data_IF_410627318246
#
_entry.id   IF_410627318246
#
_cell.length_a   1.000
_cell.length_b   1.000
_cell.length_c   1.000
_cell.angle_alpha   90.00
_cell.angle_beta   90.00
_cell.angle_gamma   90.00
#
_symmetry.space_group_name_H-M   'P 1'
#
loop_
_entity.id
_entity.type
_entity.pdbx_description
1 polymer ?
#
# COMPACT_ATOMS: atom_id res chain seq x y z
N UNK A 1 20.98 2.80 23.65
CA UNK A 1 21.81 2.40 22.92
C UNK A 1 20.91 3.74 21.87
N UNK A 2 21.99 4.99 21.90
CA UNK A 2 21.47 6.09 20.63
C UNK A 2 20.80 5.62 19.75
N UNK A 3 19.62 6.06 19.64
CA UNK A 3 18.96 5.52 18.20
C UNK A 3 19.34 6.89 17.70
N UNK A 4 19.75 5.76 16.14
CA UNK A 4 20.58 6.14 15.08
C UNK A 4 19.29 7.26 14.28
N UNK A 5 19.35 8.66 13.88
CA UNK A 5 18.71 8.99 13.18
C UNK A 5 18.48 8.88 11.65
N UNK A 6 17.57 8.76 10.93
CA UNK A 6 17.05 8.28 9.95
C UNK A 6 18.23 9.15 8.94
N UNK A 7 18.54 10.25 8.96
CA UNK A 7 19.69 11.17 8.22
C UNK A 7 21.15 10.32 7.76
N UNK A 8 21.08 9.39 9.55
CA UNK A 8 22.32 8.57 9.45
C UNK A 8 22.29 7.06 8.74
N UNK A 9 20.83 6.74 9.24
CA UNK A 9 20.55 5.46 8.22
C UNK A 9 20.10 5.38 6.99
N UNK A 10 20.22 6.81 5.97
CA UNK A 10 19.88 6.84 4.41
C UNK A 10 21.21 7.36 4.14
N UNK A 11 22.22 7.38 5.01
CA UNK A 11 23.46 8.40 4.61
C UNK A 11 24.29 7.00 3.40
N UNK A 12 23.82 5.91 3.07
CA UNK A 12 24.70 4.95 2.37
C UNK A 12 23.79 5.03 1.29
N UNK A 13 22.56 5.26 1.46
CA UNK A 13 21.69 4.58 0.32
C UNK A 13 21.42 5.85 -1.05
N UNK A 14 21.39 5.21 -2.08
CA UNK A 14 21.41 6.24 -3.67
C UNK A 14 20.39 6.36 -3.93
N UNK A 15 18.93 5.46 -2.91
CA UNK A 15 17.86 5.61 -3.18
C UNK A 15 16.88 4.53 -1.97
N UNK A 16 15.64 5.36 -1.69
CA UNK A 16 15.18 4.74 -0.68
C UNK A 16 13.58 5.35 -0.75
N UNK A 17 12.88 4.69 0.22
CA UNK A 17 11.59 5.15 0.46
C UNK A 17 11.47 4.82 1.90
N UNK A 18 10.51 5.78 2.76
CA UNK A 18 10.38 6.75 3.86
C UNK A 18 8.73 6.19 3.83
N UNK A 19 8.81 5.40 5.60
CA UNK A 19 7.20 5.02 5.98
C UNK A 19 6.92 5.71 7.01
N UNK A 20 5.88 6.61 6.63
CA UNK A 20 5.88 7.51 8.22
C UNK A 20 4.54 7.15 9.16
N UNK A 21 5.70 6.74 10.04
CA UNK A 21 4.85 5.89 11.28
C UNK A 21 3.63 7.18 12.09
N UNK A 22 3.41 8.24 11.71
CA UNK A 22 2.36 9.50 12.58
C UNK A 22 1.56 9.12 10.98
N UNK A 23 2.10 8.89 9.68
CA UNK A 23 0.39 8.68 8.50
C UNK A 23 -0.26 7.47 9.38
N UNK A 24 0.21 6.49 9.08
CA UNK A 24 -0.15 5.36 9.74
C UNK A 24 -1.03 5.05 10.97
N UNK A 25 -0.61 5.51 12.32
CA UNK A 25 -1.46 6.07 13.21
C UNK A 25 -2.47 6.90 13.08
N UNK A 26 -2.71 7.88 12.36
CA UNK A 26 -3.74 9.20 11.87
C UNK A 26 -4.83 8.10 10.88
N UNK A 27 -4.22 7.92 10.12
CA UNK A 27 -5.26 7.29 9.27
C UNK A 27 -5.95 5.85 10.20
N UNK A 28 -5.08 4.55 10.56
CA UNK A 28 -5.76 3.72 11.45
C UNK A 28 -7.23 4.49 12.41
N UNK A 29 -6.37 5.56 13.33
CA UNK A 29 -7.17 5.88 14.35
C UNK A 29 -8.43 6.52 13.49
N UNK A 30 -8.52 7.41 12.25
CA UNK A 30 -9.27 7.44 11.51
C UNK A 30 -10.33 6.42 11.01
N UNK A 31 -9.84 5.45 10.18
CA UNK A 31 -10.45 3.83 10.47
C UNK A 31 -11.33 3.32 11.32
N UNK A 32 -10.86 3.64 12.47
CA UNK A 32 -11.39 2.98 13.67
C UNK A 32 -12.01 3.95 14.15
N UNK A 33 -12.20 5.30 14.21
CA UNK A 33 -13.30 6.07 14.27
C UNK A 33 -14.58 5.95 13.07
N UNK A 34 -14.36 5.44 12.31
CA UNK A 34 -15.19 5.39 11.15
C UNK A 34 -15.85 4.03 11.47
N UNK A 35 -15.61 2.91 11.98
CA UNK A 35 -16.40 1.65 12.17
C UNK A 35 -16.47 1.24 13.58
N UNK A 36 -15.98 1.93 14.35
CA UNK A 36 -16.38 1.48 15.87
C UNK A 36 -15.69 0.58 16.40
N UNK A 37 -15.80 0.50 17.23
CA UNK A 37 -14.81 -0.61 18.01
C UNK A 37 -15.76 -2.19 17.94
N UNK A 38 -16.65 -2.13 17.71
CA UNK A 38 -17.72 -3.50 17.29
C UNK A 38 -16.97 -4.41 16.01
N UNK A 39 -16.32 -3.52 15.12
CA UNK A 39 -15.88 -3.94 14.13
C UNK A 39 -14.78 -4.72 13.56
N UNK A 40 -13.62 -5.69 13.49
CA UNK A 40 -12.86 -5.83 13.08
C UNK A 40 -11.96 -5.02 12.36
N UNK A 41 -10.89 -4.70 12.06
CA UNK A 41 -10.08 -3.55 11.43
C UNK A 41 -9.35 -4.73 10.80
N UNK A 42 -9.24 -5.20 9.76
CA UNK A 42 -8.24 -5.92 8.67
C UNK A 42 -7.82 -5.01 8.00
N UNK A 43 -6.29 -4.80 8.01
CA UNK A 43 -5.31 -4.41 7.22
C UNK A 43 -4.91 -5.05 6.14
N UNK A 44 -5.04 -4.99 5.16
CA UNK A 44 -4.33 -5.83 3.99
C UNK A 44 -2.91 -4.99 3.70
N UNK A 45 -1.77 -5.87 3.93
CA UNK A 45 -0.28 -6.23 3.82
C UNK A 45 0.27 -6.71 2.80
N UNK A 46 -0.59 -7.27 1.78
CA UNK A 46 -0.18 -8.09 0.81
C UNK A 46 0.58 -7.28 -0.59
N UNK A 47 1.46 -8.20 -1.38
CA UNK A 47 2.27 -7.22 -2.21
C UNK A 47 3.65 -6.53 -1.45
N UNK A 48 3.95 -7.11 -0.37
CA UNK A 48 4.96 -6.18 0.05
C UNK A 48 4.27 -4.60 0.98
N UNK A 49 3.33 -4.96 1.58
CA UNK A 49 2.39 -4.21 2.22
C UNK A 49 2.29 -2.83 1.08
N UNK A 50 1.36 -3.37 -0.10
CA UNK A 50 1.49 -2.71 -1.68
C UNK A 50 3.17 -1.76 -1.85
N UNK A 51 4.05 -2.79 -1.80
CA UNK A 51 5.17 -1.68 -1.76
C UNK A 51 6.21 -1.11 -0.41
N UNK A 52 5.80 -0.92 0.38
CA UNK A 52 6.04 -0.18 1.79
C UNK A 52 6.95 -1.08 2.52
N UNK A 53 7.33 -2.42 2.34
CA UNK A 53 7.84 -3.49 2.96
C UNK A 53 6.76 -4.11 4.20
N UNK A 54 6.71 -5.36 3.55
CA UNK A 54 5.55 -6.07 4.35
C UNK A 54 5.83 -5.78 6.42
N UNK A 55 6.66 -6.31 6.62
CA UNK A 55 6.98 -6.55 8.01
C UNK A 55 6.97 -5.17 8.55
N UNK A 56 8.28 -4.77 8.35
CA UNK A 56 7.85 -2.76 9.40
C UNK A 56 6.62 -2.72 9.51
N UNK A 57 5.92 -2.36 8.19
CA UNK A 57 4.50 -1.65 7.66
C UNK A 57 3.43 -1.83 8.42
N UNK A 58 3.12 -4.16 8.81
CA UNK A 58 2.42 -4.42 9.20
C UNK A 58 2.48 -4.26 10.74
N UNK A 59 3.59 -4.00 11.52
CA UNK A 59 3.88 -4.12 12.68
C UNK A 59 3.81 -2.63 12.82
N UNK A 60 3.56 -1.15 12.45
CA UNK A 60 3.52 -0.20 12.45
C UNK A 60 1.34 -0.24 12.16
N UNK A 61 0.92 -0.83 11.79
CA UNK A 61 -0.54 -0.79 11.63
C UNK A 61 -0.80 -1.70 13.22
N UNK A 62 -0.38 -2.93 13.53
CA UNK A 62 -0.86 -3.56 14.48
C UNK A 62 -0.45 -2.52 15.72
N UNK A 63 0.80 -1.50 16.00
CA UNK A 63 0.65 -0.85 16.69
C UNK A 63 -0.32 0.38 16.85
N UNK A 64 -0.34 0.67 15.24
CA UNK A 64 -1.26 1.85 15.76
C UNK A 64 -3.07 1.15 16.24
N UNK A 65 -3.22 0.22 16.32
CA UNK A 65 -4.45 -1.00 16.41
C UNK A 65 -5.55 -1.47 15.56
N UNK A 66 -4.89 -1.96 14.66
CA UNK A 66 -5.14 -2.86 13.72
C UNK A 66 -5.19 -4.01 14.22
N UNK A 67 -6.41 -4.83 14.47
CA UNK A 67 -7.16 -6.01 14.76
C UNK A 67 -6.37 -6.79 14.28
N UNK A 68 -6.56 -7.28 12.52
CA UNK A 68 -5.96 -8.06 11.74
C UNK A 68 -4.71 -8.13 10.73
N UNK A 69 -3.92 -8.79 10.23
CA UNK A 69 -3.13 -8.83 9.19
C UNK A 69 -4.17 -9.84 8.10
N UNK A 70 -4.17 -8.90 6.87
CA UNK A 70 -4.69 -9.62 5.42
C UNK A 70 -3.70 -9.59 4.53
N UNK A 71 -2.84 -10.70 4.16
CA UNK A 71 -1.95 -11.11 3.02
C UNK A 71 -2.94 -11.77 1.84
N UNK A 72 -2.62 -11.99 1.04
CA UNK A 72 -3.09 -12.77 -0.22
C UNK A 72 -2.17 -14.84 -0.56
N UNK A 73 -1.11 -14.48 0.21
CA UNK A 73 -0.38 -15.68 -0.01
C UNK A 73 0.20 -16.47 0.97
N UNK A 74 0.25 -17.69 1.54
CA UNK A 74 0.58 -18.25 2.51
C UNK A 74 2.03 -18.04 3.05
N UNK A 75 2.94 -17.61 1.92
CA UNK A 75 4.66 -17.44 2.20
C UNK A 75 4.64 -16.04 2.93
N UNK A 76 3.19 -15.14 3.11
CA UNK A 76 2.96 -13.62 3.57
C UNK A 76 2.95 -14.01 4.91
N UNK A 77 2.80 -14.76 5.35
CA UNK A 77 2.26 -14.95 6.49
C UNK A 77 2.95 -15.87 7.30
N UNK A 78 4.38 -16.89 6.48
CA UNK A 78 4.99 -17.11 7.26
C UNK A 78 6.21 -16.15 7.61
N UNK A 79 6.72 -14.91 6.33
CA UNK A 79 7.11 -13.86 7.15
C UNK A 79 7.16 -13.07 8.01
N UNK A 80 5.36 -13.17 8.05
CA UNK A 80 4.89 -12.14 9.14
C UNK A 80 5.26 -12.74 10.59
N UNK A 81 4.87 -14.07 10.59
CA UNK A 81 5.33 -14.81 12.15
C UNK A 81 6.98 -15.22 12.01
N UNK A 82 7.27 -15.47 11.45
CA UNK A 82 9.40 -15.16 11.17
C UNK A 82 9.71 -13.83 11.66
N UNK A 83 8.66 -12.33 11.70
CA UNK A 83 9.11 -11.35 12.26
C UNK A 83 8.22 -11.06 13.83
N UNK A 84 7.73 -12.51 14.07
CA UNK A 84 7.22 -12.68 15.58
C UNK A 84 5.85 -11.71 15.54
N UNK A 85 5.57 -11.44 14.45
CA UNK A 85 3.98 -10.76 14.70
C UNK A 85 2.79 -11.68 15.04
N UNK A 86 2.14 -11.33 15.86
CA UNK A 86 1.23 -12.12 16.55
C UNK A 86 -0.28 -11.84 16.51
N UNK A 87 -0.32 -10.84 15.53
CA UNK A 87 -1.58 -10.61 14.87
C UNK A 87 -2.06 -11.32 14.17
N UNK A 88 -3.96 -12.17 14.33
CA UNK A 88 -4.48 -12.48 13.49
C UNK A 88 -4.27 -12.65 12.05
N UNK A 89 -4.69 -13.49 10.72
CA UNK A 89 -3.49 -13.39 9.84
C UNK A 89 -5.03 -13.90 8.93
N UNK A 90 -5.21 -13.37 7.94
CA UNK A 90 -6.12 -13.56 6.95
C UNK A 90 -5.91 -13.96 5.26
N UNK A 91 -5.74 -14.89 5.12
CA UNK A 91 -5.31 -15.30 3.90
C UNK A 91 -6.46 -15.10 2.78
N UNK A 92 -6.66 -14.11 1.99
CA UNK A 92 -7.46 -13.60 1.06
C UNK A 92 -7.32 -14.25 -0.67
N UNK A 93 -6.25 -14.65 -0.83
CA UNK A 93 -5.77 -15.21 -2.02
C UNK A 93 -6.00 -16.68 -2.43
N UNK A 94 -5.72 -17.44 -3.13
CA UNK A 94 -5.53 -19.32 -3.88
C UNK A 94 -4.25 -19.60 -2.75
N UNK A 95 -4.71 -20.48 -1.65
CA UNK A 95 -4.17 -21.20 -1.08
C UNK A 95 -4.35 -22.72 -1.48
N UNK A 96 -3.11 -23.66 -2.58
CA UNK A 96 -3.26 -24.69 -2.96
C UNK A 96 -3.44 -25.35 -1.87
N UNK A 97 -3.34 -27.32 -1.82
CA UNK A 97 -3.62 -28.21 -1.60
C UNK A 97 -2.10 -28.32 -0.80
N UNK A 98 -1.05 -28.26 -1.35
CA UNK A 98 0.29 -28.53 -0.94
C UNK A 98 0.50 -27.51 -0.08
N UNK A 99 0.10 -26.45 0.59
CA UNK A 99 0.48 -25.24 1.42
C UNK A 99 -0.18 -25.56 2.39
N UNK A 100 -1.34 -26.36 2.57
CA UNK A 100 -2.15 -26.57 3.78
C UNK A 100 -1.45 -26.68 4.98
N UNK A 101 -0.48 -27.21 5.29
CA UNK A 101 0.91 -27.60 6.65
C UNK A 101 1.44 -25.95 6.87
N UNK A 102 1.50 -25.37 5.96
CA UNK A 102 2.00 -23.88 5.93
C UNK A 102 1.17 -23.34 7.07
N UNK A 103 -0.23 -22.73 6.28
CA UNK A 103 -1.08 -22.45 6.94
C UNK A 103 -1.78 -22.71 8.16
N UNK A 104 -1.68 -23.95 8.30
CA UNK A 104 -1.67 -24.81 10.01
C UNK A 104 -0.64 -24.27 10.74
N UNK A 105 0.66 -23.99 10.28
CA UNK A 105 1.72 -23.82 11.08
C UNK A 105 1.58 -21.96 11.51
N UNK A 106 1.21 -21.57 10.53
CA UNK A 106 1.03 -19.86 10.75
C UNK A 106 0.06 -19.60 11.32
N UNK A 107 -1.03 -20.52 11.83
CA UNK A 107 -2.21 -20.92 12.47
C UNK A 107 -3.05 -18.81 11.64
N UNK A 108 -3.28 -19.27 10.83
CA UNK A 108 -3.85 -17.92 9.35
C UNK A 108 -5.34 -19.00 8.98
N UNK A 109 -6.19 -17.81 9.13
CA UNK A 109 -7.39 -18.23 8.47
C UNK A 109 -7.76 -18.00 6.75
N UNK A 110 -8.10 -18.74 6.24
CA UNK A 110 -8.20 -18.24 4.54
C UNK A 110 -9.42 -18.99 3.99
N UNK A 111 -9.42 -18.02 2.93
CA UNK A 111 -10.94 -17.74 1.92
C UNK A 111 -10.91 -19.17 1.56
N UNK A 112 -11.86 -19.84 1.40
CA UNK A 112 -12.09 -21.01 0.98
C UNK A 112 -13.25 -21.42 0.17
N UNK A 113 -13.21 -21.91 -0.94
CA UNK A 113 -14.30 -22.04 -1.82
C UNK A 113 -13.79 -23.10 -3.04
N UNK A 114 -12.73 -24.53 -2.40
CA UNK A 114 -12.50 -25.91 -3.13
C UNK A 114 -12.51 -27.33 -1.73
N UNK A 115 -13.27 -28.15 -2.11
CA UNK A 115 -13.86 -28.95 -1.38
C UNK A 115 -12.40 -29.71 -1.28
N UNK A 116 -11.49 -29.81 -2.00
CA UNK A 116 -10.02 -30.72 -2.27
C UNK A 116 -9.24 -29.87 -0.91
N UNK A 117 -9.25 -28.54 -1.10
CA UNK A 117 -8.49 -27.47 -0.37
C UNK A 117 -8.99 -28.19 1.30
N UNK A 118 -10.44 -28.15 1.64
CA UNK A 118 -10.73 -28.02 2.61
C UNK A 118 -10.79 -29.16 3.16
N UNK A 119 -10.42 -30.47 2.43
CA UNK A 119 -9.82 -32.05 3.07
C UNK A 119 -8.19 -32.05 3.63
N UNK A 120 -7.57 -31.13 2.58
CA UNK A 120 -6.32 -30.73 2.64
C UNK A 120 -6.15 -29.67 3.96
N UNK A 121 -6.73 -28.94 4.47
CA UNK A 121 -6.72 -28.02 5.12
C UNK A 121 -7.30 -28.77 6.54
N UNK A 122 -7.87 -29.39 6.70
CA UNK A 122 -8.61 -30.08 7.65
C UNK A 122 -7.69 -31.01 8.22
N UNK A 123 -6.94 -31.95 6.84
CA UNK A 123 -5.82 -32.83 7.33
C UNK A 123 -4.59 -32.09 8.10
N UNK A 124 -4.24 -30.93 7.94
CA UNK A 124 -3.36 -30.41 8.39
C UNK A 124 -3.58 -29.88 9.55
N UNK A 125 -4.58 -29.08 9.73
CA UNK A 125 -4.97 -28.56 10.96
C UNK A 125 -5.00 -29.70 12.22
N UNK A 126 -5.60 -30.76 11.55
CA UNK A 126 -5.53 -31.89 12.53
C UNK A 126 -3.79 -33.01 13.25
N UNK A 127 -3.22 -32.91 11.67
CA UNK A 127 -1.41 -33.33 12.16
C UNK A 127 -1.07 -32.11 13.52
N UNK A 128 -1.55 -30.60 13.19
CA UNK A 128 -0.62 -29.49 13.71
C UNK A 128 -2.00 -29.28 15.33
N UNK A 129 -3.04 -29.96 15.84
CA UNK A 129 -3.25 -30.01 16.94
C UNK A 129 -4.42 -29.01 17.41
N UNK A 130 -4.93 -28.42 16.05
CA UNK A 130 -5.84 -27.18 16.22
C UNK A 130 -6.98 -27.06 14.68
N UNK A 131 -8.13 -26.99 14.93
CA UNK A 131 -8.73 -26.34 13.69
C UNK A 131 -8.30 -25.56 12.85
N UNK A 132 -7.97 -25.09 12.01
CA UNK A 132 -7.51 -24.00 10.93
C UNK A 132 -9.08 -23.59 10.45
N UNK A 133 -9.36 -22.03 10.62
CA UNK A 133 -10.29 -21.19 10.55
C UNK A 133 -10.45 -20.98 9.30
N UNK A 134 -11.96 -21.37 8.46
CA UNK A 134 -11.78 -20.52 7.54
C UNK A 134 -13.44 -19.78 6.97
N UNK A 135 -13.33 -19.17 6.03
CA UNK A 135 -14.07 -17.92 5.35
C UNK A 135 -14.39 -18.75 4.30
N UNK A 136 -15.76 -18.73 3.95
CA UNK A 136 -16.39 -19.71 2.34
C UNK A 136 -16.57 -18.04 1.28
N UNK A 137 -16.24 -18.07 0.41
CA UNK A 137 -15.82 -16.99 -0.27
C UNK A 137 -17.47 -17.62 -1.42
N UNK A 138 -18.31 -16.28 -1.20
CA UNK A 138 -19.88 -16.60 -1.59
C UNK A 138 -19.45 -15.68 -3.20
N UNK A 139 -19.78 -16.22 -4.41
CA UNK A 139 -19.70 -15.33 -5.56
C UNK A 139 -21.28 -14.58 -6.01
N UNK A 140 -20.90 -13.44 -5.67
CA UNK A 140 -21.92 -12.44 -6.10
C UNK A 140 -21.81 -11.43 -7.30
N UNK A 141 -20.90 -11.30 -7.85
CA UNK A 141 -21.07 -11.06 -9.70
C UNK A 141 -19.68 -10.45 -10.04
N UNK A 142 -19.04 -10.67 -9.16
CA UNK A 142 -17.44 -10.56 -9.44
C UNK A 142 -16.41 -11.78 -10.56
N UNK A 143 -17.20 -12.59 -10.58
CA UNK A 143 -16.57 -13.99 -10.97
C UNK A 143 -15.42 -13.99 -11.31
N UNK A 144 -14.51 -14.00 -10.15
CA UNK A 144 -13.04 -14.17 -9.92
C UNK A 144 -12.89 -15.12 -8.83
N UNK A 145 -13.28 -15.30 -7.84
CA UNK A 145 -13.27 -16.35 -6.74
C UNK A 145 -14.60 -16.39 -5.71
N UNK A 146 -15.17 -17.95 -5.49
CA UNK A 146 -15.97 -17.82 -4.94
C UNK A 146 -17.01 -19.51 -4.90
N UNK A 147 -18.34 -19.40 -4.62
CA UNK A 147 -19.01 -20.41 -4.84
C UNK A 147 -20.31 -19.76 -4.63
N UNK A 148 -21.24 -20.12 -6.23
CA UNK A 148 -22.46 -19.87 -5.47
C UNK A 148 -23.20 -20.24 -4.36
N UNK A 149 -24.24 -19.43 -3.79
CA UNK A 149 -24.82 -20.08 -2.67
C UNK A 149 -25.16 -21.10 -2.38
N UNK A 150 -25.84 -22.35 -3.16
CA UNK A 150 -26.01 -23.44 -3.16
C UNK A 150 -24.72 -24.06 -2.59
N UNK A 151 -23.67 -23.98 -3.51
CA UNK A 151 -22.66 -24.47 -3.89
C UNK A 151 -21.87 -24.53 -2.22
N UNK A 152 -21.76 -22.85 -2.33
CA UNK A 152 -21.08 -22.63 -0.82
C UNK A 152 -22.17 -23.52 0.56
N UNK A 153 -23.58 -23.68 0.61
CA UNK A 153 -23.70 -24.84 1.36
C UNK A 153 -23.28 -26.04 1.23
N UNK A 154 -22.73 -26.77 0.54
CA UNK A 154 -22.52 -28.48 0.36
C UNK A 154 -20.46 -28.31 0.68
N UNK A 155 -20.28 -27.14 0.88
CA UNK A 155 -19.05 -27.06 1.12
C UNK A 155 -19.12 -26.66 2.78
N UNK A 156 -20.08 -26.01 3.06
CA UNK A 156 -20.61 -25.93 4.33
C UNK A 156 -20.49 -27.51 5.42
N UNK A 157 -21.82 -28.04 4.93
CA UNK A 157 -21.87 -29.60 4.85
C UNK A 157 -20.88 -30.64 5.12
N UNK A 158 -19.73 -30.29 4.21
CA UNK A 158 -18.49 -30.93 4.35
C UNK A 158 -17.43 -30.77 5.49
N UNK A 159 -17.42 -29.44 5.69
CA UNK A 159 -16.49 -28.84 6.54
C UNK A 159 -17.11 -29.84 7.80
N UNK A 160 -18.59 -29.46 8.30
CA UNK A 160 -19.11 -30.09 9.68
C UNK A 160 -18.50 -31.68 9.99
N UNK A 161 -18.32 -32.33 9.07
CA UNK A 161 -17.77 -33.97 8.75
C UNK A 161 -16.14 -33.60 8.76
N UNK A 162 -15.38 -32.79 9.10
CA UNK A 162 -13.72 -32.66 8.94
C UNK A 162 -13.43 -32.15 10.18
N UNK A 163 -12.67 -33.00 10.73
CA UNK A 163 -12.31 -32.83 11.88
C UNK A 163 -10.65 -32.29 11.94
N UNK A 164 -10.23 -30.66 11.93
CA UNK A 164 -9.18 -30.40 12.07
C UNK A 164 -9.50 -28.94 11.17
N UNK A 165 -10.54 -28.37 11.00
CA UNK A 165 -11.45 -27.21 9.98
C UNK A 165 -12.57 -27.33 10.50
N UNK A 166 -12.77 -25.60 11.09
CA UNK A 166 -13.68 -24.73 11.36
C UNK A 166 -14.56 -23.54 10.41
N UNK A 167 -15.68 -23.45 10.27
CA UNK A 167 -16.00 -22.58 9.81
C UNK A 167 -16.82 -21.16 10.42
N UNK A 168 -15.61 -20.43 10.41
CA UNK A 168 -15.38 -19.22 11.15
C UNK A 168 -16.35 -18.06 10.56
N UNK A 169 -16.53 -17.80 8.92
CA UNK A 169 -16.92 -16.76 8.43
C UNK A 169 -17.48 -17.21 7.27
N UNK A 170 -18.25 -16.22 6.33
CA UNK A 170 -18.48 -15.77 4.54
C UNK A 170 -18.15 -14.64 4.62
N UNK A 171 -17.79 -14.23 2.93
CA UNK A 171 -17.08 -13.26 2.61
C UNK A 171 -17.45 -13.17 1.18
N UNK A 172 -17.50 -12.05 0.82
CA UNK A 172 -17.30 -11.69 -0.90
C UNK A 172 -16.58 -10.57 -0.93
N UNK A 173 -16.54 -9.54 -2.35
CA UNK A 173 -15.25 -9.04 -2.92
C UNK A 173 -16.46 -7.76 -3.79
N UNK A 174 -16.75 -6.49 -3.76
CA UNK A 174 -17.11 -6.10 -4.50
C UNK A 174 -16.43 -5.80 -6.06
N UNK A 175 -16.94 -5.87 -7.16
CA UNK A 175 -16.93 -5.44 -8.65
C UNK A 175 -16.20 -4.42 -8.83
N UNK A 176 -17.25 -2.90 -8.50
CA UNK A 176 -17.13 -2.22 -8.65
C UNK A 176 -17.15 -0.65 -8.07
N UNK A 177 -17.11 -1.20 -6.83
CA UNK A 177 -17.65 0.12 -5.55
C UNK A 177 -16.52 1.15 -5.84
N UNK A 178 -15.38 1.08 -6.18
CA UNK A 178 -14.25 1.99 -6.25
C UNK A 178 -14.18 2.83 -7.58
N UNK A 179 -14.62 2.27 -8.63
CA UNK A 179 -14.54 2.65 -9.84
C UNK A 179 -15.91 3.41 -10.97
N UNK A 180 -17.14 3.77 -9.74
CA UNK A 180 -18.42 4.41 -10.23
C UNK A 180 -18.70 4.82 -9.31
N UNK A 181 -19.84 5.91 -9.40
CA UNK A 181 -20.79 6.66 -8.75
C UNK A 181 -22.05 6.04 -9.13
N UNK A 182 -21.80 4.94 -9.49
CA UNK A 182 -23.21 4.13 -9.79
C UNK A 182 -22.98 3.25 -8.91
N UNK A 183 -23.51 2.94 -7.37
CA UNK A 183 -23.23 1.84 -6.68
C UNK A 183 -24.17 0.92 -6.69
N UNK A 184 -25.38 0.64 -7.79
CA UNK A 184 -26.65 -0.26 -7.84
C UNK A 184 -26.30 -1.52 -7.68
N UNK A 185 -24.88 -1.79 -9.02
CA UNK A 185 -24.09 -3.28 -8.71
C UNK A 185 -23.60 -3.41 -7.77
N UNK A 186 -23.05 -3.03 -6.92
CA UNK A 186 -22.32 -3.70 -5.11
C UNK A 186 -23.58 -3.53 -4.68
N UNK A 187 -24.49 -2.39 -4.53
CA UNK A 187 -25.58 -3.02 -3.82
C UNK A 187 -26.40 -3.96 -3.61
N UNK A 188 -26.65 -4.57 -4.98
CA UNK A 188 -26.95 -6.01 -5.50
C UNK A 188 -26.06 -7.02 -4.77
N UNK A 189 -24.71 -6.79 -4.73
CA UNK A 189 -23.70 -8.07 -4.38
C UNK A 189 -23.82 -7.91 -2.97
N UNK A 190 -24.13 -6.65 -2.13
CA UNK A 190 -23.79 -6.55 -0.62
C UNK A 190 -25.67 -7.68 -0.61
N UNK A 191 -26.74 -7.66 -1.21
CA UNK A 191 -28.13 -8.13 -0.84
C UNK A 191 -27.84 -9.51 -0.47
N UNK A 192 -26.77 -9.69 -1.97
CA UNK A 192 -26.52 -11.52 -2.23
C UNK A 192 -26.04 -11.96 -0.82
N UNK A 193 -25.16 -11.23 -0.44
CA UNK A 193 -24.28 -11.42 0.99
C UNK A 193 -25.01 -11.73 2.21
N UNK A 194 -26.17 -10.98 2.09
CA UNK A 194 -26.77 -10.45 3.20
C UNK A 194 -28.06 -11.95 3.35
N UNK A 195 -28.33 -12.05 1.78
CA UNK A 195 -29.23 -13.23 1.30
C UNK A 195 -28.39 -14.70 1.83
N UNK A 196 -27.07 -14.86 1.80
CA UNK A 196 -26.01 -15.64 2.12
C UNK A 196 -26.39 -16.27 3.53
N UNK A 197 -25.94 -14.80 4.31
CA UNK A 197 -25.95 -15.23 5.33
C UNK A 197 -27.43 -15.69 6.40
N UNK A 198 -28.25 -14.91 5.73
CA UNK A 198 -29.96 -15.86 6.32
C UNK A 198 -29.29 -17.06 6.31
N UNK A 199 -29.67 -17.53 4.87
CA UNK A 199 -30.08 -18.88 4.12
C UNK A 199 -28.53 -19.50 5.02
N UNK A 200 -27.17 -19.47 5.46
CA UNK A 200 -26.57 -20.31 6.32
C UNK A 200 -27.32 -19.97 7.62
N UNK A 201 -27.83 -19.14 8.80
CA UNK A 201 -28.58 -19.27 9.57
C UNK A 201 -29.73 -19.94 9.64
N UNK A 202 -30.32 -20.39 8.96
CA UNK A 202 -31.58 -21.02 8.52
C UNK A 202 -31.12 -22.40 8.46
N UNK A 203 -29.92 -22.75 7.34
CA UNK A 203 -29.53 -24.70 7.60
C UNK A 203 -28.83 -24.35 9.05
N UNK A 204 -28.52 -24.08 10.37
CA UNK A 204 -28.02 -24.16 11.63
C UNK A 204 -27.12 -23.99 11.82
N UNK A 205 -26.33 -22.79 10.58
CA UNK A 205 -24.67 -22.71 10.72
C UNK A 205 -24.49 -21.63 11.62
N UNK A 206 -23.41 -21.71 12.49
CA UNK A 206 -23.11 -20.58 13.04
C UNK A 206 -22.39 -19.96 12.40
N UNK A 207 -22.31 -18.66 11.62
CA UNK A 207 -21.20 -17.83 11.19
C UNK A 207 -20.86 -16.61 11.81
N UNK A 208 -20.00 -16.13 12.28
CA UNK A 208 -19.93 -14.86 13.27
C UNK A 208 -19.50 -14.09 12.60
N UNK A 209 -18.59 -14.72 11.27
CA UNK A 209 -17.81 -13.65 10.60
C UNK A 209 -18.49 -13.22 8.98
N UNK A 210 -19.32 -11.93 9.04
CA UNK A 210 -19.67 -12.17 7.99
C UNK A 210 -18.47 -10.58 7.44
N UNK A 211 -18.25 -10.62 6.12
CA UNK A 211 -17.53 -9.37 5.78
C UNK A 211 -17.32 -9.35 4.43
N UNK A 212 -17.51 -8.04 3.96
CA UNK A 212 -17.41 -7.80 2.39
C UNK A 212 -16.55 -6.16 2.16
N UNK A 213 -16.47 -5.28 2.86
CA UNK A 213 -16.02 -4.11 2.90
C UNK A 213 -14.69 -3.88 2.71
N UNK A 214 -14.17 -3.27 1.45
CA UNK A 214 -13.29 -2.79 1.22
C UNK A 214 -12.31 -1.77 1.64
N UNK A 215 -11.87 -0.76 0.86
CA UNK A 215 -11.71 0.82 1.22
C UNK A 215 -12.83 1.84 0.85
N UNK A 216 -12.96 0.99 0.12
CA UNK A 216 -14.38 2.57 -0.69
C UNK A 216 -15.52 2.28 0.22
N UNK A 217 -15.56 0.78 0.06
CA UNK A 217 -17.30 0.31 0.89
C UNK A 217 -16.98 0.73 2.61
N UNK A 218 -15.44 0.50 3.07
CA UNK A 218 -15.27 0.85 4.26
C UNK A 218 -15.78 2.81 4.74
N UNK A 219 -15.55 2.87 3.67
CA UNK A 219 -15.44 4.66 3.78
C UNK A 219 -17.28 5.61 3.47
N UNK A 220 -17.46 4.25 2.36
CA UNK A 220 -18.67 5.02 1.61
C UNK A 220 -20.46 4.35 2.96
N UNK A 221 -19.94 3.00 3.22
CA UNK A 221 -21.35 2.48 3.85
C UNK A 221 -21.44 1.60 5.11
N UNK A 222 -21.57 2.56 6.20
CA UNK A 222 -21.55 1.69 7.39
C UNK A 222 -22.00 0.65 7.71
N UNK A 223 -23.23 0.60 6.35
CA UNK A 223 -24.20 -0.84 5.99
C UNK A 223 -23.40 -2.20 5.92
N UNK A 224 -21.94 -1.67 5.11
CA UNK A 224 -21.12 -2.72 4.52
C UNK A 224 -20.32 -2.90 5.50
N UNK A 225 -19.96 -2.68 6.83
CA UNK A 225 -18.67 -2.68 7.51
C UNK A 225 -18.97 -4.05 7.85
N UNK A 226 -20.04 -5.14 8.29
CA UNK A 226 -20.38 -6.10 8.89
C UNK A 226 -19.93 -6.35 9.95
N UNK A 227 -19.13 -7.95 10.15
CA UNK A 227 -18.02 -8.15 11.65
C UNK A 227 -16.68 -7.76 11.04
N UNK A 228 -16.35 -7.53 10.20
CA UNK A 228 -14.97 -6.75 9.72
C UNK A 228 -14.50 -6.50 8.29
N UNK A 229 -13.98 -4.86 8.22
CA UNK A 229 -13.49 -4.43 7.56
C UNK A 229 -12.37 -4.97 6.33
N UNK A 230 -11.77 -4.76 5.20
CA UNK A 230 -10.61 -5.37 4.75
C UNK A 230 -10.14 -3.91 4.49
N UNK A 231 -9.03 -3.11 4.68
CA UNK A 231 -8.83 -1.87 4.43
C UNK A 231 -7.27 -1.80 3.57
N UNK A 232 -7.09 -1.47 2.51
CA UNK A 232 -6.01 -1.26 1.79
C UNK A 232 -5.94 -0.24 1.74
N UNK A 233 -5.67 0.67 0.47
CA UNK A 233 -5.24 2.01 0.41
C UNK A 233 -5.71 2.85 1.35
N UNK A 234 -6.79 2.88 2.03
CA UNK A 234 -6.77 3.97 2.73
C UNK A 234 -6.63 3.78 3.91
N UNK A 235 -5.93 2.82 4.58
CA UNK A 235 -4.91 2.79 5.96
C UNK A 235 -3.57 2.98 5.35
N UNK A 236 -2.87 3.01 4.22
CA UNK A 236 -1.80 3.97 3.55
C UNK A 236 -1.96 5.41 2.84
N UNK A 237 -2.92 5.80 3.55
CA UNK A 237 -3.55 7.25 3.27
C UNK A 237 -3.44 7.66 1.92
N UNK A 238 -4.34 7.01 0.97
CA UNK A 238 -4.71 6.73 -0.57
C UNK A 238 -6.03 6.57 -0.08
N UNK A 239 -6.92 7.54 -1.60
CA UNK A 239 -7.96 7.56 -1.87
C UNK A 239 -7.98 6.12 -2.79
N UNK A 240 -8.89 5.12 -2.49
CA UNK A 240 -9.20 3.97 -3.31
C UNK A 240 -9.22 4.82 -4.90
N UNK A 241 -10.23 5.81 -5.58
CA UNK A 241 -10.58 6.51 -6.08
C UNK A 241 -10.69 7.73 -6.01
N UNK A 242 -10.75 8.38 -7.55
CA UNK A 242 -11.51 9.43 -7.70
C UNK A 242 -13.14 9.57 -7.15
N UNK A 243 -14.00 8.89 -7.62
CA UNK A 243 -15.02 8.20 -7.55
C UNK A 243 -15.38 8.11 -6.29
N UNK A 244 -14.65 7.47 -5.45
CA UNK A 244 -15.03 7.05 -4.01
C UNK A 244 -14.66 8.75 -3.08
N UNK A 245 -13.91 9.85 -3.42
CA UNK A 245 -13.83 10.76 -2.67
C UNK A 245 -14.71 11.73 -3.50
N UNK A 246 -15.23 12.00 -4.76
CA UNK A 246 -16.82 12.28 -5.37
C UNK A 246 -17.48 11.80 -4.48
N UNK A 247 -17.94 10.94 -4.57
CA UNK A 247 -19.26 10.40 -3.82
C UNK A 247 -18.84 10.22 -2.43
N UNK A 248 -18.04 10.70 -1.54
CA UNK A 248 -18.04 10.65 0.02
C UNK A 248 -18.35 12.36 -0.02
N UNK A 249 -18.01 13.76 -0.73
CA UNK A 249 -17.87 14.70 -1.45
C UNK A 249 -19.74 14.81 -1.28
N UNK A 250 -20.58 14.33 -2.09
CA UNK A 250 -21.85 14.71 -2.50
C UNK A 250 -22.42 13.96 -1.27
N UNK A 251 -22.26 12.96 -0.50
CA UNK A 251 -22.80 12.83 0.40
C UNK A 251 -22.76 13.47 2.14
N UNK A 252 -21.75 13.70 1.93
CA UNK A 252 -21.47 14.68 3.23
C UNK A 252 -21.68 16.47 3.06
N UNK A 253 -21.93 16.91 1.96
CA UNK A 253 -22.40 17.72 1.46
C UNK A 253 -24.24 17.82 1.98
N UNK A 254 -24.54 16.89 1.89
CA UNK A 254 -25.95 16.83 2.34
C UNK A 254 -26.60 16.85 4.05
N UNK A 255 -25.12 16.33 5.20
CA UNK A 255 -24.82 16.28 6.02
C UNK A 255 -23.58 15.99 6.51
N UNK A 256 -23.56 17.00 8.17
CA UNK A 256 -21.97 17.41 8.44
C UNK A 256 -21.42 16.25 8.51
N UNK A 257 -21.39 15.22 7.81
CA UNK A 257 -20.49 14.47 7.82
C UNK A 257 -18.96 14.68 7.77
N UNK A 258 -18.32 14.18 8.35
CA UNK A 258 -16.73 14.33 8.40
C UNK A 258 -16.11 13.33 7.36
N UNK A 259 -15.45 13.96 6.28
CA UNK A 259 -14.65 13.93 5.37
C UNK A 259 -13.53 13.46 5.91
N UNK A 260 -12.50 12.48 5.76
CA UNK A 260 -11.74 11.90 6.50
C UNK A 260 -10.58 12.54 5.70
N UNK A 261 -9.26 12.82 5.97
CA UNK A 261 -8.39 13.45 6.01
C UNK A 261 -7.15 12.26 6.30
N UNK A 262 -7.00 11.54 4.94
CA UNK A 262 -5.90 10.56 4.32
C UNK A 262 -4.34 11.24 4.33
N UNK A 263 -3.59 10.34 5.49
CA UNK A 263 -2.36 10.86 5.24
C UNK A 263 -1.81 9.90 4.20
N UNK A 264 -0.95 9.83 3.42
CA UNK A 264 -0.20 9.18 2.66
C UNK A 264 1.45 8.79 3.57
N UNK A 265 1.33 7.68 3.20
CA UNK A 265 2.99 6.90 4.47
C UNK A 265 3.86 6.78 4.17
N UNK A 266 3.88 6.83 2.52
CA UNK A 266 5.03 6.54 1.45
C UNK A 266 5.40 7.94 1.21
N UNK A 267 7.00 8.02 1.32
CA UNK A 267 7.75 8.59 0.34
C UNK A 267 8.67 8.15 -0.65
N UNK A 268 9.30 8.23 -1.14
CA UNK A 268 10.51 7.85 -2.48
C UNK A 268 11.41 8.82 -2.71
N UNK A 269 12.49 8.49 -2.44
CA UNK A 269 13.60 9.63 -2.36
C UNK A 269 14.96 9.00 -3.22
N UNK A 270 15.70 9.70 -3.70
CA UNK A 270 16.87 9.73 -4.42
C UNK A 270 18.21 10.59 -4.31
N UNK A 271 19.20 10.34 -4.32
CA UNK A 271 20.18 11.31 -4.17
C UNK A 271 20.48 11.49 -5.52
N UNK A 272 20.67 12.65 -6.42
CA UNK A 272 22.03 13.04 -7.21
C UNK A 272 23.24 12.57 -7.18
N UNK A 273 23.28 11.45 -8.33
CA UNK A 273 24.45 10.86 -8.37
C UNK A 273 25.84 11.70 -9.25
N UNK A 274 25.19 12.53 -9.95
CA UNK A 274 26.01 13.53 -11.09
C UNK A 274 25.00 14.76 -11.59
N UNK A 275 25.69 15.54 -11.75
CA UNK A 275 25.24 16.64 -12.64
C UNK A 275 26.41 17.18 -13.35
N UNK A 276 25.71 17.07 -14.95
CA UNK A 276 26.57 17.22 -16.47
C UNK A 276 25.86 18.09 -17.28
N UNK A 277 26.54 19.22 -17.35
CA UNK A 277 26.42 19.99 -18.66
C UNK A 277 25.96 19.61 -20.21
N UNK A 278 25.26 19.99 -20.49
CA UNK A 278 24.82 19.32 -22.32
C UNK A 278 24.61 20.74 -22.76
N UNK A 279 25.52 21.09 -24.20
CA UNK A 279 25.41 21.76 -25.15
C UNK A 279 24.02 22.05 -26.23
N UNK A 280 23.14 23.06 -26.18
CA UNK A 280 22.62 23.60 -27.42
C UNK A 280 23.14 21.87 -28.16
N UNK A 281 21.64 21.36 -28.79
CA UNK A 281 21.53 20.53 -29.86
C UNK A 281 22.19 19.15 -29.61
N UNK A 282 22.77 18.77 -28.14
CA UNK A 282 23.12 17.81 -27.56
C UNK A 282 21.91 16.75 -27.36
N UNK A 283 21.92 15.31 -27.43
CA UNK A 283 20.70 15.12 -27.30
C UNK A 283 21.34 13.77 -25.41
N UNK A 284 20.17 13.43 -25.26
CA UNK A 284 20.00 13.01 -23.44
C UNK A 284 18.89 11.99 -23.58
N UNK A 285 20.28 10.40 -22.85
CA UNK A 285 19.36 9.30 -23.05
C UNK A 285 19.48 8.71 -24.27
N UNK A 286 18.83 7.74 -24.03
CA UNK A 286 18.25 6.27 -25.25
C UNK A 286 17.39 7.00 -26.16
N UNK A 287 18.15 6.12 -27.61
CA UNK A 287 17.08 6.51 -28.52
C UNK A 287 17.12 8.29 -29.04
N UNK A 288 17.73 8.86 -28.41
CA UNK A 288 17.84 10.48 -28.22
C UNK A 288 16.39 11.23 -28.94
N UNK A 289 15.27 10.55 -28.02
CA UNK A 289 14.25 11.42 -27.82
C UNK A 289 14.05 12.97 -27.28
N UNK A 290 15.01 13.43 -26.77
CA UNK A 290 15.03 14.56 -26.28
C UNK A 290 16.71 15.04 -26.67
N UNK A 291 16.37 16.46 -26.80
CA UNK A 291 17.47 17.06 -27.68
C UNK A 291 17.29 18.68 -26.58
N UNK A 292 18.68 18.66 -26.19
CA UNK A 292 18.86 20.46 -25.22
C UNK A 292 18.31 21.52 -26.53
N UNK A 293 17.49 22.34 -25.77
CA UNK A 293 17.79 23.65 -27.01
C UNK A 293 17.97 24.92 -26.75
N UNK A 294 18.65 24.69 -25.50
CA UNK A 294 19.63 25.58 -25.02
C UNK A 294 20.80 24.52 -24.00
N UNK A 295 21.82 25.75 -23.53
CA UNK A 295 22.93 25.34 -22.34
C UNK A 295 21.40 24.97 -21.91
N UNK A 296 21.93 23.39 -20.97
CA UNK A 296 21.22 22.89 -19.62
C UNK A 296 22.01 22.28 -18.74
N UNK A 297 21.83 21.92 -17.82
CA UNK A 297 22.52 21.45 -16.53
C UNK A 297 21.51 20.31 -15.97
N UNK A 298 21.73 18.88 -16.50
CA UNK A 298 21.16 17.87 -16.17
C UNK A 298 21.42 17.13 -14.85
N UNK A 299 20.77 16.47 -13.84
CA UNK A 299 21.18 15.40 -12.61
C UNK A 299 20.75 14.05 -13.24
N UNK A 300 21.63 13.20 -12.87
CA UNK A 300 21.77 11.94 -13.05
C UNK A 300 20.97 11.17 -11.74
N UNK A 301 19.66 10.52 -11.61
CA UNK A 301 19.20 9.86 -10.52
C UNK A 301 19.68 8.42 -10.48
N UNK A 302 20.01 7.84 -9.66
CA UNK A 302 20.59 6.07 -9.74
C UNK A 302 19.45 5.46 -9.50
N UNK A 303 18.49 5.00 -10.19
CA UNK A 303 17.02 4.25 -10.41
C UNK A 303 16.33 4.62 -11.29
N UNK A 304 15.79 3.46 -11.77
CA UNK A 304 14.95 3.74 -13.29
C UNK A 304 13.82 2.25 -12.86
N UNK A 305 13.97 1.69 -14.07
CA UNK A 305 12.28 0.94 -14.25
C UNK A 305 12.45 -0.21 -13.34
N UNK A 306 13.85 -0.89 -13.50
CA UNK A 306 14.08 -1.96 -12.23
C UNK A 306 13.91 -1.97 -10.98
N UNK A 307 13.91 -0.77 -10.52
CA UNK A 307 13.68 0.00 -9.01
C UNK A 307 12.44 0.07 -9.31
N UNK A 308 11.48 0.21 -10.36
CA UNK A 308 9.86 0.17 -9.96
C UNK A 308 9.62 1.90 -10.91
N UNK A 309 10.35 2.98 -11.08
CA UNK A 309 10.39 4.22 -11.27
C UNK A 309 10.30 3.95 -13.36
N UNK A 310 9.16 3.77 -13.38
CA UNK A 310 8.12 3.49 -14.79
C UNK A 310 8.85 4.12 -16.34
N UNK A 311 9.33 3.33 -16.94
CA UNK A 311 9.77 3.81 -18.53
C UNK A 311 8.57 4.53 -18.95
N UNK A 312 7.43 4.46 -18.99
CA UNK A 312 6.57 5.18 -19.43
C UNK A 312 6.42 6.99 -18.86
N UNK A 313 7.12 7.07 -17.54
CA UNK A 313 7.29 8.99 -17.58
C UNK A 313 7.99 9.05 -17.99
N UNK A 314 9.24 8.54 -19.55
CA UNK A 314 10.22 9.33 -20.27
C UNK A 314 9.84 10.16 -20.38
N UNK A 315 10.56 11.66 -20.55
CA UNK A 315 10.33 13.12 -21.07
C UNK A 315 8.47 13.12 -20.67
N UNK A 316 7.88 12.83 -19.40
CA UNK A 316 6.48 13.19 -19.05
C UNK A 316 6.46 13.76 -17.66
N UNK A 317 6.95 13.14 -16.76
CA UNK A 317 7.18 12.95 -15.08
C UNK A 317 8.23 14.32 -14.78
N UNK A 318 8.17 14.57 -13.68
CA UNK A 318 9.21 15.51 -12.92
C UNK A 318 9.47 14.56 -11.78
N UNK A 319 10.84 15.44 -10.98
CA UNK A 319 10.76 15.14 -9.75
C UNK A 319 11.06 16.18 -8.99
N UNK A 320 11.17 16.10 -7.34
CA UNK A 320 11.04 17.68 -6.82
C UNK A 320 12.42 18.01 -6.43
N UNK A 321 13.34 18.84 -6.05
CA UNK A 321 14.31 19.18 -5.78
C UNK A 321 14.58 20.41 -5.02
N UNK A 322 14.45 20.55 -3.40
CA UNK A 322 14.40 22.17 -2.94
C UNK A 322 13.06 22.50 -3.36
N UNK A 323 11.69 21.89 -3.39
CA UNK A 323 10.44 22.42 -3.62
C UNK A 323 10.32 22.77 -5.12
N UNK A 324 11.45 22.70 -6.09
CA UNK A 324 11.13 22.73 -7.64
C UNK A 324 11.51 21.64 -7.95
N UNK A 325 10.31 21.78 -9.34
CA UNK A 325 10.02 20.61 -10.41
C UNK A 325 11.53 20.70 -11.48
N UNK A 326 11.87 19.08 -10.93
CA UNK A 326 13.02 18.66 -12.31
C UNK A 326 12.28 17.72 -13.04
N UNK A 327 11.98 18.45 -14.15
CA UNK A 327 11.69 17.31 -15.60
C UNK A 327 12.90 16.50 -15.89
N UNK A 328 11.55 14.99 -16.33
CA UNK A 328 12.32 14.47 -16.68
C UNK A 328 13.11 14.80 -18.38
N UNK A 329 14.05 14.15 -18.72
CA UNK A 329 14.43 14.16 -19.99
C UNK A 329 15.30 13.17 -20.61
N UNK A 330 14.22 12.48 -21.46
CA UNK A 330 15.24 11.22 -22.37
C UNK A 330 13.85 10.59 -21.68
N UNK A 331 14.90 8.88 -22.03
CA UNK A 331 14.57 7.96 -21.97
C UNK A 331 14.86 7.50 -20.12
N UNK A 332 13.81 7.03 -19.49
CA UNK A 332 14.07 5.64 -18.37
C UNK A 332 15.30 4.94 -18.79
N UNK A 333 16.35 5.02 -18.09
CA UNK A 333 17.12 3.71 -18.28
C UNK A 333 16.80 2.17 -16.64
N UNK A 334 17.42 1.05 -17.24
CA UNK A 334 17.02 0.30 -15.94
C UNK A 334 17.61 0.81 -14.49
N UNK A 335 18.51 1.14 -14.94
CA UNK A 335 18.47 1.67 -12.76
C UNK A 335 19.07 3.47 -12.98
N UNK A 336 18.50 4.10 -14.04
CA UNK A 336 18.98 5.78 -13.82
C UNK A 336 17.90 6.29 -14.62
N UNK A 337 18.12 7.60 -14.54
CA UNK A 337 17.33 8.96 -15.60
C UNK A 337 17.80 10.28 -15.08
N UNK A 338 17.60 10.85 -16.04
CA UNK A 338 18.17 12.38 -15.78
C UNK A 338 16.62 13.18 -15.80
N UNK A 339 17.24 14.36 -15.22
CA UNK A 339 16.65 15.39 -15.22
C UNK A 339 17.16 16.76 -15.72
N UNK A 340 16.40 17.86 -15.61
CA UNK A 340 16.76 18.90 -15.97
C UNK A 340 16.58 20.09 -14.51
N UNK A 341 17.79 20.46 -14.24
CA UNK A 341 18.42 21.11 -13.15
C UNK A 341 18.41 22.48 -13.36
N UNK A 342 18.86 22.62 -14.33
CA UNK A 342 19.16 24.08 -15.16
C UNK A 342 18.44 25.26 -14.13
N UNK A 343 17.09 25.34 -13.78
CA UNK A 343 16.53 26.36 -13.43
C UNK A 343 16.39 25.84 -11.55
N UNK A 344 17.68 25.16 -11.13
CA UNK A 344 17.50 24.74 -9.41
C UNK A 344 18.96 24.89 -9.27
N UNK A 345 19.38 25.85 -8.52
CA UNK A 345 20.08 26.93 -8.15
C UNK A 345 21.20 25.80 -7.31
N UNK A 346 19.98 25.01 -6.18
CA UNK A 346 20.34 24.60 -4.98
C UNK A 346 20.77 23.12 -5.55
N UNK A 347 20.93 22.00 -6.70
CA UNK A 347 20.96 21.09 -7.22
C UNK A 347 22.76 20.96 -7.32
N UNK A 348 22.99 19.69 -6.27
CA UNK A 348 24.65 19.49 -6.55
C UNK A 348 23.98 17.84 -6.21
N UNK A 349 25.57 17.46 -6.33
CA UNK A 349 25.33 16.00 -5.76
C UNK A 349 25.14 15.26 -4.54
N UNK A 350 24.70 14.57 -4.65
CA UNK A 350 24.26 14.02 -3.03
C UNK A 350 23.28 14.94 -2.09
N UNK A 351 22.57 15.86 -3.62
CA UNK A 351 20.98 16.54 -2.83
C UNK A 351 20.06 15.62 -3.35
N UNK A 352 18.92 15.41 -2.12
CA UNK A 352 17.71 14.86 -2.37
C UNK A 352 16.56 14.94 -3.84
N UNK A 353 16.15 14.21 -4.10
CA UNK A 353 15.54 14.20 -5.27
C UNK A 353 13.71 13.06 -4.64
N UNK A 354 13.00 14.02 -5.13
CA UNK A 354 11.42 13.26 -4.21
C UNK A 354 10.54 12.91 -5.64
N UNK A 355 10.62 11.80 -5.65
CA UNK A 355 9.80 10.92 -6.62
C UNK A 355 8.35 11.04 -6.00
N UNK A 356 8.06 10.37 -5.27
CA UNK A 356 6.68 10.21 -4.39
C UNK A 356 7.31 10.88 -3.02
N UNK A 357 5.92 11.97 -2.34
CA UNK A 357 5.91 12.42 -1.76
C UNK A 357 6.27 13.96 -1.44
N UNK A 358 6.09 14.72 -0.57
CA UNK A 358 6.34 16.29 -0.25
C UNK A 358 7.72 16.58 0.07
N UNK A 359 7.85 17.82 -0.74
CA UNK A 359 9.27 18.61 -0.90
C UNK A 359 8.87 20.09 -0.33
N UNK A 360 9.37 20.74 0.59
CA UNK A 360 8.33 21.79 0.78
C UNK A 360 7.29 22.05 -0.06
N UNK A 361 6.48 23.36 -0.44
CA UNK A 361 4.89 23.34 -0.53
C UNK A 361 4.80 22.38 -1.95
N UNK A 362 5.63 21.60 -2.22
CA UNK A 362 5.30 21.06 -3.43
C UNK A 362 5.11 19.21 -3.22
N UNK A 363 4.14 18.87 -4.02
CA UNK A 363 4.20 17.39 -3.77
C UNK A 363 4.04 16.26 -4.92
N UNK A 364 4.38 15.26 -5.19
CA UNK A 364 4.08 14.08 -6.27
C UNK A 364 3.41 13.29 -5.43
N UNK A 365 2.18 13.28 -5.78
CA UNK A 365 1.29 11.80 -5.28
C UNK A 365 1.49 10.56 -6.24
N UNK A 366 1.52 9.63 -5.61
CA UNK A 366 1.12 7.79 -6.45
C UNK A 366 0.20 7.91 -7.76
N UNK A 367 -1.31 8.34 -7.06
CA UNK A 367 -1.86 8.98 -8.13
C UNK A 367 -1.87 10.05 -9.15
N UNK A 368 -0.44 10.96 -8.69
CA UNK A 368 -0.26 12.23 -10.26
C UNK A 368 0.70 10.75 -11.14
N UNK A 369 1.40 10.05 -10.53
CA UNK A 369 2.03 9.09 -11.15
C UNK A 369 1.43 8.42 -12.29
N UNK A 370 0.22 7.68 -11.41
CA UNK A 370 -0.56 6.64 -12.04
C UNK A 370 -1.11 7.14 -13.07
N UNK A 371 -1.61 8.28 -13.22
CA UNK A 371 -2.26 9.56 -14.35
C UNK A 371 -1.54 9.49 -15.29
N UNK A 372 -0.15 9.87 -15.22
CA UNK A 372 1.08 10.14 -16.22
C UNK A 372 1.19 8.59 -16.95
N UNK A 373 1.04 7.33 -16.38
CA UNK A 373 1.36 6.31 -16.56
C UNK A 373 0.33 5.73 -17.40
N UNK A 374 -0.83 5.79 -17.04
CA UNK A 374 -2.42 5.26 -17.75
C UNK A 374 -2.38 4.31 -17.26
N UNK A 375 -2.54 3.92 -15.64
CA UNK A 375 -2.92 3.07 -14.44
C UNK A 375 -3.15 3.73 -13.31
N UNK A 376 -3.19 2.95 -12.21
CA UNK A 376 -3.64 3.45 -11.04
C UNK A 376 -2.25 3.24 -9.40
N UNK A 377 -2.85 3.97 -8.54
CA UNK A 377 -1.98 3.93 -7.68
C UNK A 377 -1.82 3.05 -6.69
N UNK A 378 -2.27 1.83 -6.80
CA UNK A 378 -1.99 0.15 -6.62
C UNK A 378 -0.95 0.24 -7.45
N UNK A 379 -1.12 0.05 -8.83
CA UNK A 379 0.28 -0.28 -9.19
C UNK A 379 1.62 0.33 -9.25
N UNK A 380 1.43 1.57 -9.13
CA UNK A 380 2.59 2.29 -8.96
C UNK A 380 3.74 1.89 -7.91
N UNK A 381 2.72 1.98 -6.46
CA UNK A 381 3.17 1.45 -5.09
C UNK A 381 3.67 0.44 -4.93
N UNK A 382 2.82 -0.98 -5.48
CA UNK A 382 3.19 -2.39 -5.16
C UNK A 382 4.58 -2.77 -6.97
N UNK A 383 4.73 -1.59 -7.53
CA UNK A 383 6.27 -1.68 -8.49
C UNK A 383 7.34 -1.49 -8.02
N UNK A 384 7.21 -0.71 -6.66
CA UNK A 384 8.76 0.04 -6.29
C UNK A 384 9.01 -1.74 -5.80
N UNK A 385 10.29 -2.34 -6.36
CA UNK A 385 11.40 -3.33 -6.24
C UNK A 385 11.76 -3.15 -4.78
N UNK A 386 11.29 -4.62 -4.54
CA UNK A 386 11.88 -5.12 -2.41
C UNK A 386 13.31 -4.88 -2.67
N UNK A 387 14.17 -4.51 -3.63
CA UNK A 387 15.24 -4.13 -3.30
C UNK A 387 15.77 -2.47 -2.90
N UNK A 388 14.56 -1.64 -2.67
CA UNK A 388 15.13 -0.84 -2.26
C UNK A 388 14.61 -0.70 -0.63
N UNK A 389 15.87 -0.06 -0.08
CA UNK A 389 15.42 0.07 1.24
C UNK A 389 14.23 1.04 1.88
N UNK A 390 13.37 0.64 3.14
CA UNK A 390 12.25 1.16 3.25
C UNK A 390 12.63 1.52 5.08
N UNK A 391 12.57 2.74 5.03
CA UNK A 391 12.94 3.31 6.90
C UNK A 391 11.29 3.68 7.21
N UNK A 392 11.24 3.01 8.65
CA UNK A 392 10.09 4.00 9.07
C UNK A 392 10.32 5.43 9.90
N UNK A 393 9.77 6.25 9.78
CA UNK A 393 9.88 7.25 10.52
C UNK A 393 9.32 7.51 11.41
N UNK A 394 9.93 8.56 12.24
CA UNK A 394 9.06 8.41 13.76
C UNK A 394 8.48 10.38 13.35
N UNK A 395 7.66 10.38 14.12
CA UNK A 395 7.69 12.13 14.56
C UNK A 395 9.00 12.78 14.69
N UNK A 396 10.15 12.50 14.67
CA UNK A 396 11.01 13.04 15.72
C UNK A 396 11.82 13.07 14.54
N UNK A 397 11.79 12.57 13.67
CA UNK A 397 12.75 12.43 12.65
C UNK A 397 12.78 13.11 11.90
N UNK A 398 11.43 13.73 11.38
CA UNK A 398 10.76 14.85 10.46
C UNK A 398 11.33 16.42 11.27
N UNK A 399 11.43 16.93 12.22
CA UNK A 399 12.53 17.73 12.94
C UNK A 399 13.78 17.93 12.61
N UNK A 400 14.63 16.52 12.26
CA UNK A 400 16.04 16.98 12.11
C UNK A 400 16.53 17.23 10.87
N UNK A 401 15.57 16.99 9.90
CA UNK A 401 15.48 17.47 8.81
C UNK A 401 15.38 18.59 8.35
N UNK A 402 14.84 19.67 9.05
CA UNK A 402 14.31 20.73 8.84
C UNK A 402 15.24 21.74 9.57
N UNK A 403 16.44 20.97 11.07
CA UNK A 403 17.21 21.62 11.61
C UNK A 403 18.40 21.63 10.57
N UNK A 404 18.77 20.71 9.84
CA UNK A 404 20.04 20.76 9.20
C UNK A 404 20.40 21.37 7.86
N UNK A 405 19.51 22.01 7.76
CA UNK A 405 19.07 22.86 6.36
C UNK A 405 20.13 24.54 6.96
N UNK A 406 19.92 24.54 8.28
CA UNK A 406 19.85 25.78 8.92
C UNK A 406 21.49 26.42 9.21
N UNK A 407 22.16 25.51 8.77
CA UNK A 407 23.92 25.44 10.04
C UNK A 407 25.12 25.13 8.65
N UNK A 408 25.73 26.06 7.65
CA UNK A 408 26.83 26.39 7.11
C UNK A 408 27.07 27.83 7.02
N UNK A 409 26.95 28.73 8.14
CA UNK A 409 27.73 29.70 8.41
C UNK A 409 29.25 29.82 8.07
N UNK A 410 29.71 30.10 6.78
CA UNK A 410 31.06 30.32 6.71
C UNK A 410 31.62 31.27 7.58
N UNK A 411 32.25 31.17 8.56
CA UNK A 411 33.02 32.21 9.32
C UNK A 411 34.47 32.64 8.55
N UNK A 412 34.28 33.39 8.08
CA UNK A 412 35.48 34.29 7.22
C UNK A 412 36.34 34.70 8.24
N UNK A 413 37.33 34.08 8.75
CA UNK A 413 38.32 34.90 9.21
C UNK A 413 39.08 35.57 8.38
N UNK A 414 38.78 37.41 9.02
CA UNK A 414 39.99 38.13 8.27
C UNK A 414 41.23 37.95 8.86
N UNK A 415 42.38 37.59 8.42
CA UNK A 415 43.58 37.63 8.51
C UNK A 415 43.95 38.86 8.49
N UNK A 416 44.23 39.98 8.76
CA UNK A 416 44.97 40.96 8.72
C UNK A 416 46.51 40.46 8.48
N UNK A 417 47.28 41.05 7.88
CA UNK A 417 48.86 41.17 8.10
C UNK A 417 48.81 42.75 7.46
N UNK A 418 49.29 43.81 8.44
CA UNK A 418 50.31 44.35 8.42
C UNK A 418 52.08 44.06 7.93
N UNK A 419 52.62 44.62 7.13
CA UNK A 419 53.81 45.59 6.32
C UNK A 419 53.74 45.51 5.24
#
# INVERSE_FOLDING_TARGET
>A
MTEISLAQRVQSESSWCEVSQAAIQSNVKLLRQRVGDAVTLGVVVKADAFGHGIVATAREFVQAGADWLIVNFAYEAVKLREANLQAPIYICGNVPATQAQLVAQTQARIVLYDPEIAKAIANAGREAGHSVRVHLKIETGTHRQGLPLKDALVLAQLIQTLDGIELEGITTHYADIEDTTDHRFARQQLTRLQEADRAFRQAGYTVPMVHSANSAATLLWPEAHGSMVRVGLAAYGLWPSTETYATLLQTSSNSSEFIPSLSPVLSWRARIAQIKAVPPGGYISYGRTYRATHPMNIAILPLGYHEGYDRRLSNLGYVLIDGMRAPICGRICMNMFMVDVTHIPSARVGAIATLIGSDEDERISAEQLASWMGTINYEVLSRIHPSQSRFVTSPDDSRDSQASGSTLSLTHGNGGADT
#
